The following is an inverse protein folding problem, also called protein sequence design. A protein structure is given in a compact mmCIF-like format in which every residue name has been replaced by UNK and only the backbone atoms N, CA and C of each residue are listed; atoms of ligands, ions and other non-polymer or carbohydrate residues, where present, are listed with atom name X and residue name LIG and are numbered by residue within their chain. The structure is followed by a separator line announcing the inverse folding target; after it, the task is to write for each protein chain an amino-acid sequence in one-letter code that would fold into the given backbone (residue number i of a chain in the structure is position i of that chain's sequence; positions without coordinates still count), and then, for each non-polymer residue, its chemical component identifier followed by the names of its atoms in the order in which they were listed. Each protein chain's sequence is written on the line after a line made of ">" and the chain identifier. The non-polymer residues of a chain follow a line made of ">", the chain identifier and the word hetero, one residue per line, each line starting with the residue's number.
data_IF_267886012798
#
_entry.id   IF_267886012798
#
_cell.length_a   1.000
_cell.length_b   1.000
_cell.length_c   1.000
_cell.angle_alpha   90.00
_cell.angle_beta   90.00
_cell.angle_gamma   90.00
#
_symmetry.space_group_name_H-M   'P 1'
#
loop_
_entity.id
_entity.type
_entity.pdbx_description
1 polymer ?
#
# COMPACT_ATOMS: atom_id res chain seq x y z
N UNK A 1 -5.11 -6.58 9.23
CA UNK A 1 -3.88 -7.56 8.37
C UNK A 1 -2.90 -8.39 9.20
N UNK A 2 -2.78 -9.79 9.17
CA UNK A 2 -2.49 -10.53 9.74
C UNK A 2 -1.01 -10.66 9.47
N UNK A 3 -0.91 -10.37 8.23
CA UNK A 3 0.41 -11.06 6.92
C UNK A 3 1.58 -9.67 6.57
N UNK A 4 1.28 -8.40 7.38
CA UNK A 4 2.01 -7.78 7.08
C UNK A 4 1.80 -6.84 8.22
N UNK A 5 2.99 -6.69 9.25
CA UNK A 5 3.25 -5.72 10.67
C UNK A 5 4.69 -4.76 10.51
N UNK A 6 4.00 -3.92 11.73
CA UNK A 6 5.40 -2.81 11.49
C UNK A 6 4.99 -1.85 10.88
N UNK A 7 4.31 -1.85 9.94
CA UNK A 7 4.04 -1.52 8.64
C UNK A 7 3.77 0.67 8.65
N UNK A 8 4.92 1.11 8.00
CA UNK A 8 4.88 2.39 7.98
C UNK A 8 4.77 2.96 6.73
N UNK A 9 4.09 3.93 6.49
CA UNK A 9 3.70 4.56 4.91
C UNK A 9 4.17 6.01 4.78
N UNK A 10 5.03 6.12 3.98
CA UNK A 10 5.92 6.95 4.09
C UNK A 10 5.54 7.72 2.30
N UNK A 11 5.29 9.07 2.85
CA UNK A 11 4.75 9.73 1.16
C UNK A 11 5.31 10.27 0.39
N UNK A 12 5.06 10.10 -0.69
CA UNK A 12 6.45 10.70 -2.01
C UNK A 12 5.87 11.48 -2.94
N UNK A 13 4.99 12.05 -2.82
CA UNK A 13 3.81 12.67 -3.61
C UNK A 13 2.68 12.87 -3.34
N UNK A 14 1.94 13.93 -3.48
CA UNK A 14 0.68 13.77 -3.36
C UNK A 14 0.13 15.28 -4.35
N UNK A 15 -1.16 14.62 -4.99
CA UNK A 15 -1.83 15.71 -6.00
C UNK A 15 -3.18 15.39 -5.71
N UNK A 16 -3.71 16.93 -5.55
CA UNK A 16 -5.32 17.02 -5.20
C UNK A 16 -6.04 17.84 -6.59
N UNK A 17 -7.01 17.03 -6.63
CA UNK A 17 -7.95 17.86 -7.21
C UNK A 17 -9.59 18.46 -7.05
N UNK A 18 -10.25 18.74 -7.19
CA UNK A 18 -11.44 18.87 -6.90
C UNK A 18 -12.05 18.75 -5.63
N UNK A 19 -12.67 17.34 -5.69
CA UNK A 19 -12.94 16.46 -4.84
C UNK A 19 -11.99 15.07 -5.10
N UNK A 20 -11.27 14.65 -4.93
CA UNK A 20 -10.06 14.01 -5.19
C UNK A 20 -8.62 13.97 -4.64
N UNK A 21 -7.83 13.20 -3.61
CA UNK A 21 -6.54 13.00 -3.67
C UNK A 21 -6.14 11.58 -4.51
N UNK A 22 -4.32 11.91 -4.80
CA UNK A 22 -3.79 11.10 -5.30
C UNK A 22 -2.60 10.77 -4.30
N UNK A 23 -2.28 9.83 -3.54
CA UNK A 23 -1.16 9.47 -3.02
C UNK A 23 -0.23 8.64 -3.05
N UNK A 24 0.78 8.73 -3.54
CA UNK A 24 1.97 8.13 -3.92
C UNK A 24 2.92 7.79 -3.27
N UNK A 25 2.65 6.63 -1.66
CA UNK A 25 3.65 6.08 -0.80
C UNK A 25 4.06 5.03 -0.98
N UNK A 26 4.93 4.70 -0.24
CA UNK A 26 6.00 3.71 0.07
C UNK A 26 5.68 3.39 1.45
N UNK A 27 5.39 1.81 1.29
CA UNK A 27 5.21 1.14 2.61
C UNK A 27 6.53 0.35 2.58
N UNK A 28 6.55 0.59 4.04
CA UNK A 28 7.83 0.05 4.50
C UNK A 28 7.11 -1.16 5.91
N UNK A 29 7.83 -2.48 6.18
CA UNK A 29 7.55 -2.86 7.48
C UNK A 29 7.96 -4.68 7.39
N UNK A 30 7.49 -5.55 8.30
CA UNK A 30 7.62 -6.96 8.29
C UNK A 30 6.58 -7.46 7.87
N UNK A 31 6.60 -9.17 6.74
CA UNK A 31 5.31 -9.77 6.50
C UNK A 31 5.81 -11.54 7.16
N UNK A 32 4.75 -11.51 8.00
CA UNK A 32 4.88 -12.60 8.92
C UNK A 32 4.11 -13.83 8.58
N UNK A 33 3.44 -13.19 7.92
CA UNK A 33 2.09 -14.48 6.90
C UNK A 33 2.54 -14.00 5.89
N UNK A 34 1.12 -14.29 4.83
CA UNK A 34 1.17 -14.23 3.28
C UNK A 34 0.49 -13.47 2.81
N UNK A 35 0.93 -12.06 2.50
CA UNK A 35 0.68 -11.41 1.31
C UNK A 35 0.33 -11.49 0.26
N UNK A 36 -1.04 -10.72 -0.26
CA UNK A 36 -1.49 -11.47 -1.66
C UNK A 36 -1.01 -12.85 -1.84
N UNK A 37 -1.11 -13.79 -1.08
CA UNK A 37 -0.15 -15.14 -1.26
C UNK A 37 1.31 -15.63 -1.48
N UNK A 38 1.93 -14.82 -1.14
CA UNK A 38 3.22 -14.47 -0.90
C UNK A 38 3.82 -15.05 0.24
N UNK A 39 4.76 -16.27 0.40
CA UNK A 39 5.24 -16.48 1.57
C UNK A 39 6.42 -15.22 2.08
N UNK A 40 5.52 -14.88 3.42
CA UNK A 40 7.01 -13.93 3.77
C UNK A 40 7.72 -13.67 4.69
N UNK A 41 7.43 -15.40 5.49
CA UNK A 41 8.71 -16.07 6.24
C UNK A 41 9.19 -14.71 7.25
N UNK A 42 8.58 -13.90 7.77
CA UNK A 42 8.66 -12.48 8.46
C UNK A 42 10.11 -11.43 7.83
N UNK A 43 10.15 -11.62 6.95
CA UNK A 43 10.89 -10.81 6.50
C UNK A 43 10.69 -9.53 6.34
N UNK A 44 11.44 -8.46 5.90
CA UNK A 44 11.47 -7.08 5.62
C UNK A 44 10.82 -6.76 4.20
N UNK A 45 9.86 -6.01 4.69
CA UNK A 45 9.21 -5.90 3.08
C UNK A 45 8.88 -4.02 2.43
N UNK A 46 8.94 -3.98 1.35
CA UNK A 46 8.92 -2.62 1.09
C UNK A 46 8.57 -2.36 -0.40
N UNK A 47 7.33 -1.39 -0.63
CA UNK A 47 6.35 -1.56 -1.74
C UNK A 47 5.89 -0.61 -1.72
N UNK A 48 5.49 0.16 -2.99
CA UNK A 48 5.21 1.17 -3.34
C UNK A 48 3.40 1.30 -3.18
N UNK A 49 3.08 2.44 -3.02
CA UNK A 49 1.25 2.18 -3.02
C UNK A 49 0.52 3.88 -3.57
N UNK A 50 -0.49 3.44 -5.00
CA UNK A 50 -0.92 4.59 -5.12
C UNK A 50 -2.15 4.64 -4.08
N UNK A 51 -3.10 5.72 -3.62
CA UNK A 51 -3.86 5.37 -3.38
C UNK A 51 -4.55 6.66 -3.97
N UNK A 52 -5.96 6.51 -4.44
CA UNK A 52 -6.80 7.35 -4.87
C UNK A 52 -8.47 7.16 -4.04
N UNK A 53 -8.64 8.50 -3.36
CA UNK A 53 -9.32 9.07 -2.52
C UNK A 53 -10.49 9.41 -3.45
N UNK A 54 -11.49 9.71 -3.11
CA UNK A 54 -12.81 10.69 -3.96
C UNK A 54 -13.38 10.82 -2.23
N UNK A 55 -13.60 12.04 -2.82
CA UNK A 55 -14.10 13.06 -1.30
C UNK A 55 -15.75 13.04 -1.68
N UNK A 56 -17.17 13.25 -0.86
CA UNK A 56 -18.22 13.61 -1.03
C UNK A 56 -18.02 15.31 -0.79
N UNK A 57 -19.45 15.85 -1.24
CA UNK A 57 -19.17 17.90 -1.33
C UNK A 57 -19.38 17.81 -0.10
N UNK A 58 -19.57 17.19 1.32
CA UNK A 58 -19.24 17.53 2.79
C UNK A 58 -18.22 16.88 2.92
N UNK A 59 -17.24 16.42 2.25
CA UNK A 59 -15.28 16.04 2.54
C UNK A 59 -15.22 14.59 3.41
N UNK A 60 -16.43 13.51 3.03
CA UNK A 60 -16.04 12.36 3.85
C UNK A 60 -15.72 11.86 2.62
N UNK A 61 -15.00 10.25 3.14
CA UNK A 61 -14.54 9.62 1.53
C UNK A 61 -15.54 8.88 1.30
N UNK A 62 -15.82 9.18 -0.27
CA UNK A 62 -16.82 8.63 -1.00
C UNK A 62 -16.13 7.44 -1.82
N UNK A 63 -15.13 7.25 -2.16
CA UNK A 63 -14.38 6.01 -2.68
C UNK A 63 -13.13 5.96 -2.10
N UNK A 64 -12.17 4.74 -2.35
CA UNK A 64 -10.59 4.54 -2.10
C UNK A 64 -10.75 3.11 -2.64
N UNK A 65 -9.30 3.67 -3.46
CA UNK A 65 -8.61 2.64 -4.41
C UNK A 65 -7.45 2.61 -4.43
N UNK A 66 -6.58 1.10 -4.20
CA UNK A 66 -5.25 1.05 -3.29
C UNK A 66 -4.49 0.18 -4.62
N UNK A 67 -3.87 1.01 -5.52
CA UNK A 67 -2.85 -0.51 -6.08
C UNK A 67 -1.44 -0.34 -5.23
N UNK A 68 -0.78 -1.78 -5.22
CA UNK A 68 0.10 -1.80 -4.81
C UNK A 68 1.64 -2.91 -5.88
N UNK A 69 2.40 -2.34 -5.80
CA UNK A 69 3.29 -3.03 -6.40
C UNK A 69 4.05 -4.50 -6.16
N UNK A 70 2.67 -5.26 -6.71
CA UNK A 70 3.05 -6.59 -6.13
C UNK A 70 4.22 -7.15 -7.26
N UNK A 71 4.65 -6.56 -7.94
CA UNK A 71 6.12 -7.40 -9.15
C UNK A 71 6.86 -6.79 -7.79
N UNK A 72 6.91 -6.12 -7.54
CA UNK A 72 8.34 -5.45 -6.29
C UNK A 72 8.20 -6.35 -5.25
N UNK A 73 7.10 -6.95 -4.79
CA UNK A 73 6.36 -7.48 -3.53
C UNK A 73 7.11 -8.99 -4.42
N UNK A 74 6.86 -9.34 -5.40
CA UNK A 74 7.95 -10.42 -5.96
C UNK A 74 9.11 -11.28 -5.46
N UNK A 75 9.37 -9.52 -6.03
CA UNK A 75 10.87 -9.81 -6.35
C UNK A 75 11.44 -10.05 -5.13
N UNK A 76 10.91 -9.45 -3.75
CA UNK A 76 11.45 -9.56 -2.23
C UNK A 76 10.85 -10.73 -1.60
N UNK A 77 10.12 -11.57 -1.97
CA UNK A 77 9.63 -12.42 -1.86
C UNK A 77 9.79 -13.90 -2.56
N UNK A 78 10.87 -14.67 -2.69
CA UNK A 78 10.78 -15.71 -3.29
C UNK A 78 9.86 -16.47 -3.39
N UNK A 79 9.01 -17.50 -4.22
CA UNK A 79 7.94 -18.19 -4.11
C UNK A 79 8.38 -19.55 -4.05
N UNK A 80 9.53 -19.89 -3.43
CA UNK A 80 10.40 -21.89 -3.23
C UNK A 80 10.38 -21.97 -2.05
#
# INVERSE_FOLDING_TARGET
>A
FRDLAEGKVTCTRRLYGENFLVDDSVWHGTAPGRPFGLEGKGRPLTFRLLHVVEFTADGQIQRENVWVDLAAMIQQLPQD
#
